data_IF_850366350455
#
_entry.id   IF_850366350455
#
_cell.length_a   1.000
_cell.length_b   1.000
_cell.length_c   1.000
_cell.angle_alpha   90.00
_cell.angle_beta   90.00
_cell.angle_gamma   90.00
#
_symmetry.space_group_name_H-M   'P 1'
#
loop_
_entity.id
_entity.type
_entity.pdbx_description
1 polymer ?
#
# COMPACT_ATOMS: atom_id res chain seq x y z
N UNK A 1 14.16 -11.23 7.51
CA UNK A 1 13.74 -12.17 6.14
C UNK A 1 12.30 -11.83 5.89
N UNK A 2 11.74 -11.53 6.59
CA UNK A 2 10.19 -10.84 6.63
C UNK A 2 10.30 -10.02 5.57
N UNK A 3 10.54 -8.91 5.83
CA UNK A 3 10.50 -8.12 4.51
C UNK A 3 10.37 -8.21 3.24
N UNK A 4 11.69 -8.77 3.49
CA UNK A 4 11.77 -8.83 1.67
C UNK A 4 11.45 -9.80 0.89
N UNK A 5 10.76 -10.48 1.28
CA UNK A 5 9.63 -11.77 0.91
C UNK A 5 8.39 -10.94 0.68
N UNK A 6 7.72 -10.28 1.60
CA UNK A 6 7.07 -8.97 1.58
C UNK A 6 7.08 -8.37 0.35
N UNK A 7 8.14 -7.31 0.50
CA UNK A 7 8.47 -6.71 -1.00
C UNK A 7 8.58 -7.03 -2.37
N UNK A 8 8.56 -8.99 -2.10
CA UNK A 8 9.00 -9.43 -3.46
C UNK A 8 7.07 -9.83 -3.65
N UNK A 9 6.20 -10.19 -2.79
CA UNK A 9 5.07 -10.69 -3.22
C UNK A 9 4.05 -9.17 -3.53
N UNK A 10 4.45 -8.27 -2.75
CA UNK A 10 3.89 -6.71 -2.87
C UNK A 10 4.41 -6.32 -4.65
N UNK A 11 5.35 -6.76 -5.24
CA UNK A 11 5.35 -6.49 -6.33
C UNK A 11 4.88 -7.16 -7.47
N UNK A 12 5.05 -8.64 -7.40
CA UNK A 12 4.00 -9.55 -8.08
C UNK A 12 2.47 -9.40 -8.10
N UNK A 13 1.92 -8.90 -7.19
CA UNK A 13 0.09 -8.14 -6.78
C UNK A 13 0.27 -6.93 -7.77
N UNK A 14 1.19 -6.69 -8.28
CA UNK A 14 1.56 -5.07 -8.72
C UNK A 14 1.63 -3.53 -8.04
N UNK A 15 1.71 -3.76 -6.94
CA UNK A 15 2.35 -2.75 -5.86
C UNK A 15 2.81 -1.52 -6.68
N UNK A 16 3.82 -1.89 -7.09
CA UNK A 16 5.00 -0.64 -7.58
C UNK A 16 3.87 0.09 -8.49
N UNK A 17 3.02 -0.69 -10.05
CA UNK A 17 2.23 -0.10 -10.84
C UNK A 17 1.13 1.02 -9.91
N UNK A 18 0.70 1.16 -8.91
CA UNK A 18 -0.05 1.20 -8.04
C UNK A 18 0.78 2.15 -7.24
N UNK A 19 1.76 2.12 -6.75
CA UNK A 19 2.50 3.47 -6.40
C UNK A 19 2.52 4.46 -7.01
N UNK A 20 3.19 3.81 -8.32
CA UNK A 20 3.72 4.95 -10.00
C UNK A 20 2.14 5.65 -9.77
N UNK A 21 1.31 4.99 -10.33
CA UNK A 21 -0.07 5.60 -10.72
C UNK A 21 -0.51 7.09 -8.95
N UNK A 22 -0.31 6.90 -7.97
CA UNK A 22 -0.15 7.69 -6.86
C UNK A 22 0.59 8.76 -6.96
N UNK A 23 2.22 8.47 -7.62
CA UNK A 23 2.99 9.36 -7.50
C UNK A 23 2.25 10.68 -8.91
N UNK A 24 1.74 10.08 -10.06
CA UNK A 24 1.32 10.62 -11.08
C UNK A 24 0.09 11.37 -10.40
N UNK A 25 -0.91 11.23 -9.77
CA UNK A 25 -1.16 11.68 -9.23
C UNK A 25 -1.49 13.19 -8.04
N UNK A 26 -0.16 12.36 -7.27
CA UNK A 26 0.26 13.51 -6.68
C UNK A 26 0.93 14.69 -7.48
N UNK A 27 1.33 14.68 -8.52
CA UNK A 27 1.85 15.74 -9.49
C UNK A 27 0.73 16.09 -10.20
N UNK A 28 0.12 15.20 -10.87
CA UNK A 28 -1.71 16.27 -11.38
C UNK A 28 -1.70 16.91 -10.13
N UNK A 29 -2.43 16.64 -9.27
CA UNK A 29 -2.45 17.78 -7.72
C UNK A 29 -1.58 18.62 -7.98
N UNK A 30 -0.75 18.83 -7.59
CA UNK A 30 0.12 19.93 -7.64
C UNK A 30 0.59 20.90 -8.72
N UNK A 31 0.23 20.27 -9.85
CA UNK A 31 0.20 20.97 -10.69
C UNK A 31 -0.99 21.91 -10.68
N UNK A 32 -2.44 21.37 -10.22
CA UNK A 32 -3.58 22.14 -10.15
C UNK A 32 -4.02 22.94 -9.00
N UNK A 33 -2.90 23.12 -8.24
CA UNK A 33 -3.21 23.59 -7.07
C UNK A 33 -2.96 24.95 -6.48
N UNK A 34 -3.84 26.33 -6.51
CA UNK A 34 -3.24 27.26 -5.84
C UNK A 34 -2.20 27.69 -5.06
N UNK A 35 -1.44 28.46 -5.97
CA UNK A 35 -0.24 29.12 -5.21
C UNK A 35 0.11 29.29 -3.55
N UNK A 36 -1.53 29.83 -3.09
CA UNK A 36 -2.39 29.80 -1.90
C UNK A 36 -2.81 29.05 -0.76
N UNK A 37 -2.53 27.71 -1.11
CA UNK A 37 -2.38 26.60 -0.20
C UNK A 37 -2.04 26.05 0.27
N UNK A 38 -0.46 26.79 0.99
CA UNK A 38 0.77 25.99 1.25
C UNK A 38 0.46 24.67 2.32
N UNK A 39 -0.33 24.67 3.20
CA UNK A 39 -0.58 23.50 3.89
C UNK A 39 -0.71 22.45 3.29
N UNK A 40 -1.52 22.48 2.43
CA UNK A 40 -1.99 21.52 1.81
C UNK A 40 -1.10 20.99 0.63
N UNK A 41 -0.55 21.72 -0.21
CA UNK A 41 0.41 21.61 -0.96
C UNK A 41 1.63 20.87 -0.42
N UNK A 42 2.33 21.02 0.86
CA UNK A 42 3.01 20.88 1.17
C UNK A 42 2.52 19.70 2.01
N UNK A 43 1.67 18.82 2.14
CA UNK A 43 1.10 17.74 2.33
C UNK A 43 1.36 16.98 1.35
N UNK A 44 0.73 17.30 0.09
CA UNK A 44 0.39 16.28 -1.38
C UNK A 44 2.52 16.29 -1.64
N UNK A 45 2.96 17.37 -1.33
CA UNK A 45 4.67 17.47 -1.61
C UNK A 45 5.53 15.97 -0.81
N UNK A 46 5.07 16.38 0.36
CA UNK A 46 5.36 14.67 1.70
C UNK A 46 5.14 13.69 1.33
N UNK A 47 4.09 13.56 0.56
CA UNK A 47 3.29 12.09 0.07
C UNK A 47 3.81 11.94 -1.08
N UNK A 48 4.47 12.28 -1.64
CA UNK A 48 5.00 12.38 -3.02
C UNK A 48 6.65 11.63 -2.50
N UNK A 49 6.86 12.49 -1.78
CA UNK A 49 8.78 12.23 -0.80
C UNK A 49 8.52 10.50 -1.00
N UNK A 50 6.99 10.32 0.15
CA UNK A 50 7.23 9.14 0.82
C UNK A 50 7.17 7.87 -0.14
N UNK A 51 6.39 7.97 -1.31
CA UNK A 51 5.80 7.33 -2.59
C UNK A 51 7.30 6.90 -3.48
N UNK A 52 8.42 8.16 -3.58
CA UNK A 52 9.72 7.90 -4.56
C UNK A 52 10.40 6.92 -3.58
N UNK A 53 10.27 6.96 -1.97
CA UNK A 53 11.09 5.83 -1.78
C UNK A 53 10.30 5.49 -0.37
N UNK A 54 9.49 4.38 -0.84
CA UNK A 54 8.35 3.72 -0.23
C UNK A 54 8.91 2.66 1.06
N UNK A 55 9.01 3.27 2.18
CA UNK A 55 9.36 2.58 3.84
C UNK A 55 8.01 1.18 3.65
N UNK A 56 8.41 0.38 4.36
CA UNK A 56 7.87 -0.95 4.71
C UNK A 56 5.96 -0.57 4.49
N UNK A 57 5.69 0.40 5.07
CA UNK A 57 4.39 1.02 5.39
C UNK A 57 3.33 1.80 4.05
N UNK A 58 4.69 2.48 4.11
CA UNK A 58 4.09 3.01 2.45
C UNK A 58 3.60 1.66 1.51
N UNK A 59 4.44 0.87 1.87
CA UNK A 59 4.00 -0.56 0.45
C UNK A 59 3.01 -1.55 1.16
N UNK A 60 2.70 -1.67 2.34
CA UNK A 60 1.65 -2.48 3.11
C UNK A 60 0.32 -1.87 2.61
N UNK A 61 -0.08 0.00 2.67
CA UNK A 61 -1.41 0.34 2.14
C UNK A 61 -1.79 -0.11 1.07
N UNK A 62 -1.07 0.34 -0.04
CA UNK A 62 -1.05 -0.20 -1.54
C UNK A 62 -1.54 -1.64 -1.67
N UNK A 63 -0.79 -2.52 -0.62
CA UNK A 63 -1.17 -4.02 -1.17
C UNK A 63 -2.12 -4.85 -0.67
N UNK A 64 -2.42 -3.78 0.88
CA UNK A 64 -3.74 -4.07 1.38
C UNK A 64 -4.65 -3.58 0.45
N UNK A 65 -4.83 -2.52 0.13
CA UNK A 65 -5.99 -2.24 -0.78
C UNK A 65 -6.34 -2.47 -2.62
N UNK A 66 -4.91 -3.05 -3.00
CA UNK A 66 -5.24 -4.18 -4.25
C UNK A 66 -5.76 -5.28 -3.46
N UNK A 67 -5.57 -5.99 -2.89
CA UNK A 67 -5.98 -6.92 -1.88
C UNK A 67 -7.31 -6.99 -1.50
N UNK A 68 -7.79 -5.96 -0.90
CA UNK A 68 -9.51 -5.76 -0.85
C UNK A 68 -10.15 -5.47 -2.37
N UNK A 69 -9.52 -5.32 -3.33
CA UNK A 69 -9.94 -4.72 -4.65
C UNK A 69 -10.28 -5.93 -5.68
N UNK A 70 -9.21 -6.92 -4.92
CA UNK A 70 -9.27 -8.21 -5.98
C UNK A 70 -8.61 -9.44 -4.71
N UNK A 71 -9.92 -9.88 -4.67
CA UNK A 71 -9.56 -10.99 -3.01
C UNK A 71 -8.60 -12.23 -3.75
N UNK A 72 -8.38 -12.97 -4.83
CA UNK A 72 -7.41 -13.74 -5.40
C UNK A 72 -5.89 -13.09 -5.11
N UNK A 73 -5.74 -11.77 -5.10
CA UNK A 73 -4.36 -11.28 -4.61
C UNK A 73 -4.44 -11.50 -3.38
N UNK A 74 -5.46 -11.48 -2.28
CA UNK A 74 -5.10 -11.20 -0.69
C UNK A 74 -4.33 -12.59 -0.61
N UNK A 75 -4.62 -13.82 -0.85
CA UNK A 75 -4.20 -15.16 -1.49
C UNK A 75 -2.57 -15.05 -1.55
N UNK A 76 -1.86 -14.24 -2.12
CA UNK A 76 -0.18 -14.28 -2.73
C UNK A 76 0.42 -13.05 -1.62
N UNK A 77 -0.46 -12.69 -0.66
CA UNK A 77 0.42 -11.74 0.63
C UNK A 77 -0.02 -11.93 1.63
N UNK A 78 -0.96 -12.71 2.29
CA UNK A 78 -1.45 -13.07 3.14
C UNK A 78 -0.90 -13.66 4.23
N UNK A 79 0.04 -15.00 3.58
CA UNK A 79 1.08 -15.50 4.70
C UNK A 79 2.50 -14.27 5.08
N UNK A 80 2.95 -14.01 3.82
CA UNK A 80 3.98 -12.53 4.26
C UNK A 80 3.21 -11.68 4.96
N UNK A 81 2.29 -11.15 5.01
CA UNK A 81 1.59 -10.25 5.99
C UNK A 81 1.47 -10.58 7.29
N UNK A 82 1.22 -11.89 7.45
CA UNK A 82 1.41 -12.47 8.65
C UNK A 82 2.66 -12.45 9.40
N UNK A 83 3.87 -13.03 8.54
CA UNK A 83 5.31 -13.10 9.35
C UNK A 83 5.66 -11.56 9.44
N UNK A 84 5.64 -10.62 8.61
CA UNK A 84 5.08 -9.19 8.70
C UNK A 84 5.22 -8.62 10.56
N UNK A 85 3.52 -8.83 11.14
CA UNK A 85 2.82 -8.64 11.94
C UNK A 85 3.45 -9.06 12.74
N UNK A 86 4.25 -10.32 12.84
CA UNK A 86 4.54 -11.28 13.90
C UNK A 86 6.05 -10.31 14.48
N UNK A 87 6.62 -9.42 13.24
CA UNK A 87 8.15 -8.73 14.20
C UNK A 87 7.58 -7.40 13.55
N UNK A 88 6.43 -6.94 13.40
CA UNK A 88 6.06 -5.61 13.76
C UNK A 88 4.52 -5.58 14.21
N UNK A 89 3.95 -6.15 15.09
CA UNK A 89 2.40 -6.27 15.82
C UNK A 89 2.03 -4.36 15.07
N UNK A 90 2.18 -3.31 14.36
CA UNK A 90 1.55 -1.81 14.38
C UNK A 90 1.40 -2.31 12.78
N UNK A 91 1.59 -3.63 12.80
CA UNK A 91 0.69 -3.90 11.09
C UNK A 91 -0.62 -4.29 10.80
N UNK A 92 -0.80 -4.70 12.31
CA UNK A 92 -2.11 -6.19 12.55
C UNK A 92 -3.36 -5.34 11.85
N UNK A 93 -3.67 -4.13 12.00
CA UNK A 93 -4.73 -3.50 11.51
C UNK A 93 -4.67 -3.68 9.48
N UNK A 94 -3.88 -3.42 8.86
CA UNK A 94 -3.72 -4.33 7.88
C UNK A 94 -3.81 -5.59 7.67
N UNK A 95 -3.34 -6.05 8.08
CA UNK A 95 -3.58 -7.77 8.46
C UNK A 95 -4.87 -8.30 8.69
N UNK A 96 -5.61 -7.56 9.21
CA UNK A 96 -6.76 -8.18 9.37
C UNK A 96 -8.05 -7.20 8.57
N UNK A 97 -7.48 -6.36 7.62
CA UNK A 97 -7.90 -5.94 6.34
C UNK A 97 -8.36 -6.90 5.08
N UNK A 98 -7.01 -7.53 5.55
CA UNK A 98 -6.27 -8.56 4.46
C UNK A 98 -6.85 -10.29 4.83
N UNK A 99 -7.19 -10.14 5.85
CA UNK A 99 -7.81 -11.23 5.95
C UNK A 99 -9.62 -11.89 5.78
N UNK A 100 -10.00 -10.43 6.14
CA UNK A 100 -11.48 -10.02 5.45
C UNK A 100 -11.41 -10.13 4.04
N UNK A 101 -10.46 -9.83 3.17
CA UNK A 101 -10.51 -9.68 1.58
C UNK A 101 -10.13 -11.32 1.24
N UNK A 102 -9.85 -11.96 2.27
CA UNK A 102 -9.58 -13.25 1.69
C UNK A 102 -10.92 -14.23 2.06
N UNK A 103 -11.46 -14.04 3.14
CA UNK A 103 -12.77 -14.73 3.42
C UNK A 103 -14.04 -14.60 2.84
N UNK A 104 -13.77 -13.23 2.19
CA UNK A 104 -14.75 -13.00 1.18
C UNK A 104 -14.87 -13.76 -0.15
N UNK A 105 -13.28 -13.77 -0.73
CA UNK A 105 -12.87 -14.37 -2.01
C UNK A 105 -13.29 -16.19 -1.72
N UNK A 106 -12.98 -16.73 -0.67
CA UNK A 106 -13.28 -17.76 -0.44
C UNK A 106 -14.83 -18.08 -0.28
N UNK A 107 -15.82 -17.56 -0.08
CA UNK A 107 -17.38 -17.28 0.27
C UNK A 107 -18.10 -17.13 -1.55
N UNK A 108 -17.20 -16.58 -2.22
CA UNK A 108 -17.50 -16.01 -3.61
C UNK A 108 -17.90 -17.23 -4.35
#
# INVERSE_FOLDING_TARGET
>A
MSEARFRMCAGMIGVDRKIAALIDDCDRVLAELPKTDGRWRARVEAQRQRLLDPDLRTIVAPATSLAEDSPTLAVLVAAAMKDLVAADPTLAPSALRLLNADADALAA
#
